data_IF_662565672911
#
_entry.id   IF_662565672911
#
_cell.length_a   1.000
_cell.length_b   1.000
_cell.length_c   1.000
_cell.angle_alpha   90.00
_cell.angle_beta   90.00
_cell.angle_gamma   90.00
#
_symmetry.space_group_name_H-M   'P 1'
#
loop_
_entity.id
_entity.type
_entity.pdbx_description
1 polymer ?
#
# COMPACT_ATOMS: atom_id res chain seq x y z
N UNK A 1 33.94 48.87 -25.51
CA UNK A 1 33.64 49.65 -25.79
C UNK A 1 33.10 50.26 -27.20
N UNK A 2 32.23 50.97 -27.08
CA UNK A 2 31.28 51.37 -28.71
C UNK A 2 30.69 50.14 -29.61
N UNK A 3 29.14 49.83 -29.25
CA UNK A 3 28.03 51.22 -30.06
C UNK A 3 28.06 51.37 -31.20
N UNK A 4 26.95 51.40 -31.82
CA UNK A 4 26.15 52.00 -32.90
C UNK A 4 26.71 51.66 -34.45
N UNK A 5 26.08 51.52 -35.29
CA UNK A 5 24.32 51.55 -35.95
C UNK A 5 24.04 52.41 -37.11
N UNK A 6 23.15 52.71 -37.29
CA UNK A 6 22.70 53.21 -38.33
C UNK A 6 23.17 53.26 -39.58
N UNK A 7 22.13 53.63 -41.05
CA UNK A 7 20.76 53.44 -41.30
C UNK A 7 20.56 54.10 -42.75
N UNK A 8 19.30 54.16 -43.15
CA UNK A 8 18.98 55.03 -44.24
C UNK A 8 19.49 54.54 -45.83
N UNK A 9 18.08 54.14 -46.67
CA UNK A 9 17.11 54.69 -46.94
C UNK A 9 17.28 55.25 -47.95
N UNK A 10 17.08 54.81 -49.10
CA UNK A 10 15.92 55.78 -49.85
C UNK A 10 15.54 55.02 -51.56
N UNK A 11 14.43 55.71 -52.38
CA UNK A 11 12.86 55.54 -52.15
C UNK A 11 12.79 55.79 -53.82
N UNK A 12 11.57 55.33 -53.68
CA UNK A 12 9.98 55.68 -54.72
C UNK A 12 11.32 55.85 -56.22
N UNK A 13 9.67 55.45 -57.44
CA UNK A 13 9.14 55.82 -57.98
C UNK A 13 8.15 54.51 -59.04
N UNK A 14 6.68 54.63 -59.19
CA UNK A 14 5.91 54.24 -59.45
C UNK A 14 5.15 54.71 -61.01
N UNK A 15 4.32 54.04 -61.72
CA UNK A 15 3.58 54.16 -62.39
C UNK A 15 3.45 53.93 -64.28
N UNK A 16 2.69 53.20 -65.06
CA UNK A 16 0.73 53.16 -64.72
C UNK A 16 0.08 52.02 -65.67
N UNK A 17 -1.04 51.84 -65.46
CA UNK A 17 -1.99 52.11 -66.84
C UNK A 17 -2.91 50.29 -66.41
N UNK A 18 -4.11 50.87 -66.58
CA UNK A 18 -4.95 50.07 -66.81
C UNK A 18 -5.50 49.79 -67.78
N UNK A 19 -6.50 48.78 -68.10
CA UNK A 19 -7.72 48.71 -69.42
C UNK A 19 -7.94 47.57 -69.01
N UNK A 20 -9.54 47.39 -69.25
CA UNK A 20 -10.74 46.65 -69.39
C UNK A 20 -10.63 45.55 -71.13
N UNK A 21 -10.76 45.23 -71.37
CA UNK A 21 -12.47 44.26 -71.89
C UNK A 21 -12.42 42.95 -71.69
N UNK A 22 -14.24 42.70 -71.73
CA UNK A 22 -14.92 41.72 -71.21
C UNK A 22 -15.29 40.36 -72.23
N UNK A 23 -15.41 39.09 -71.75
CA UNK A 23 -16.37 38.66 -72.46
C UNK A 23 -16.85 36.76 -71.43
N UNK A 24 -18.23 37.06 -71.20
CA UNK A 24 -19.22 35.95 -71.66
C UNK A 24 -19.22 34.67 -70.84
N UNK A 25 -20.13 34.83 -69.56
CA UNK A 25 -20.64 33.63 -69.45
C UNK A 25 -21.20 32.08 -69.65
N UNK A 26 -20.89 31.30 -68.30
CA UNK A 26 -21.47 30.03 -68.60
C UNK A 26 -22.39 29.69 -67.05
N UNK A 27 -23.29 29.87 -66.92
CA UNK A 27 -24.09 29.19 -66.10
C UNK A 27 -24.27 28.08 -65.83
N UNK A 28 -23.56 27.32 -64.85
CA UNK A 28 -23.85 26.04 -64.03
C UNK A 28 -24.00 26.13 -63.04
N UNK A 29 -25.17 25.49 -62.26
CA UNK A 29 -25.31 25.26 -60.93
C UNK A 29 -24.73 25.29 -59.77
N UNK A 30 -25.71 26.09 -58.40
CA UNK A 30 -25.72 26.07 -57.10
C UNK A 30 -25.89 24.23 -56.52
N UNK A 31 -25.08 24.15 -56.12
CA UNK A 31 -25.41 22.52 -55.20
C UNK A 31 -25.59 23.21 -53.23
N UNK A 32 -27.05 23.07 -53.38
CA UNK A 32 -27.27 23.92 -52.10
C UNK A 32 -26.46 22.28 -51.19
N UNK A 33 -25.60 22.42 -50.46
CA UNK A 33 -25.31 21.23 -49.08
C UNK A 33 -25.79 21.03 -48.11
N UNK A 34 -26.55 20.28 -47.67
CA UNK A 34 -27.88 20.17 -46.43
C UNK A 34 -26.50 20.47 -45.18
N UNK A 35 -26.97 21.06 -44.17
CA UNK A 35 -26.80 21.03 -42.96
C UNK A 35 -26.62 20.33 -42.47
N UNK A 36 -25.73 19.38 -41.75
CA UNK A 36 -24.79 18.07 -41.39
C UNK A 36 -25.64 18.49 -39.25
N UNK A 37 -26.50 17.83 -38.88
CA UNK A 37 -26.35 18.19 -37.44
C UNK A 37 -25.65 17.21 -37.18
N UNK A 38 -25.38 17.79 -35.33
CA UNK A 38 -25.32 17.54 -33.91
C UNK A 38 -24.56 15.88 -33.85
N UNK A 39 -23.84 15.70 -34.88
CA UNK A 39 -23.34 14.33 -34.92
C UNK A 39 -21.69 14.39 -33.99
N UNK A 40 -21.16 15.26 -34.11
CA UNK A 40 -20.04 15.50 -33.68
C UNK A 40 -19.64 15.64 -32.27
N UNK A 41 -20.64 15.78 -31.49
CA UNK A 41 -20.77 16.42 -30.10
C UNK A 41 -21.54 14.79 -29.57
N UNK A 42 -22.00 13.98 -30.24
CA UNK A 42 -22.65 12.61 -29.31
C UNK A 42 -21.41 11.64 -29.96
N UNK A 43 -20.50 11.64 -30.84
CA UNK A 43 -19.19 11.09 -31.18
C UNK A 43 -18.35 11.00 -29.70
N UNK A 44 -17.72 13.01 -29.99
CA UNK A 44 -17.42 12.64 -28.67
C UNK A 44 -17.54 12.44 -27.56
N UNK A 45 -18.99 12.28 -26.68
CA UNK A 45 -19.81 12.23 -25.68
C UNK A 45 -19.64 10.28 -25.51
N UNK A 46 -19.73 9.73 -26.59
CA UNK A 46 -19.50 8.14 -27.12
C UNK A 46 -17.90 7.96 -26.96
N UNK A 47 -17.54 8.72 -27.48
CA UNK A 47 -15.48 8.39 -27.24
C UNK A 47 -15.34 8.18 -25.83
N UNK A 48 -15.77 9.78 -25.24
CA UNK A 48 -15.17 9.79 -23.66
C UNK A 48 -15.64 8.78 -22.95
N UNK A 49 -16.98 8.25 -22.97
CA UNK A 49 -17.92 7.21 -22.30
C UNK A 49 -16.99 5.74 -22.54
N UNK A 50 -16.36 5.84 -24.02
CA UNK A 50 -15.19 4.36 -24.64
C UNK A 50 -14.00 4.93 -23.37
N UNK A 51 -13.48 5.69 -23.63
CA UNK A 51 -12.25 6.02 -22.77
C UNK A 51 -12.22 5.64 -21.39
N UNK A 52 -13.19 6.32 -21.00
CA UNK A 52 -13.65 6.03 -19.34
C UNK A 52 -13.93 4.26 -19.39
N UNK A 53 -14.69 3.88 -19.66
CA UNK A 53 -14.99 2.23 -19.96
C UNK A 53 -13.44 1.82 -19.92
N UNK A 54 -13.27 1.78 -20.61
CA UNK A 54 -11.19 1.48 -21.23
C UNK A 54 -10.97 1.67 -20.29
N UNK A 55 -10.70 2.81 -19.97
CA UNK A 55 -9.71 3.09 -18.19
C UNK A 55 -10.30 2.30 -17.59
N UNK A 56 -11.35 1.91 -16.80
CA UNK A 56 -12.25 1.16 -16.06
C UNK A 56 -11.83 -0.09 -16.35
N UNK A 57 -11.92 -0.46 -16.86
CA UNK A 57 -11.41 -2.00 -17.36
C UNK A 57 -10.34 -2.34 -17.35
N UNK A 58 -9.32 -1.04 -17.91
CA UNK A 58 -7.91 -0.94 -17.39
C UNK A 58 -7.51 -1.51 -16.45
N UNK A 59 -8.00 -0.40 -15.12
CA UNK A 59 -7.64 -0.09 -14.07
C UNK A 59 -8.75 -1.60 -13.04
N UNK A 60 -9.69 -2.07 -13.64
CA UNK A 60 -9.92 -3.04 -13.24
C UNK A 60 -9.28 -4.41 -13.30
N UNK A 61 -8.74 -4.38 -14.76
CA UNK A 61 -7.70 -5.57 -15.51
C UNK A 61 -6.65 -5.37 -14.93
N UNK A 62 -5.69 -4.37 -14.60
CA UNK A 62 -4.49 -3.97 -13.56
C UNK A 62 -4.82 -4.51 -12.02
N UNK A 63 -6.01 -4.26 -11.27
CA UNK A 63 -6.67 -4.71 -10.16
C UNK A 63 -7.34 -6.30 -10.15
N UNK A 64 -6.79 -7.20 -11.02
CA UNK A 64 -7.25 -8.05 -10.93
C UNK A 64 -6.18 -9.33 -10.83
N UNK A 65 -5.10 -8.92 -10.55
CA UNK A 65 -4.00 -9.84 -10.81
C UNK A 65 -3.68 -10.23 -9.23
N UNK A 66 -4.69 -11.50 -8.82
CA UNK A 66 -4.33 -12.45 -7.96
C UNK A 66 -5.37 -13.99 -8.21
N UNK A 67 -4.84 -13.91 -9.81
CA UNK A 67 -4.98 -15.23 -9.76
C UNK A 67 -3.74 -16.33 -10.94
N UNK A 68 -3.13 -17.34 -10.20
CA UNK A 68 -2.45 -18.16 -10.82
C UNK A 68 -2.87 -19.07 -11.29
N UNK A 69 -3.53 -19.38 -12.05
CA UNK A 69 -4.42 -20.70 -12.82
C UNK A 69 -4.63 -19.99 -13.86
N UNK A 70 -3.88 -20.29 -14.99
CA UNK A 70 -4.47 -21.12 -16.26
C UNK A 70 -5.50 -21.91 -16.42
N UNK A 71 -6.74 -21.68 -16.29
CA UNK A 71 -7.38 -22.78 -17.50
C UNK A 71 -8.67 -22.53 -17.58
N UNK A 72 -9.34 -22.43 -18.78
CA UNK A 72 -10.84 -22.48 -19.27
C UNK A 72 -11.52 -22.94 -18.61
N UNK A 73 -12.79 -22.72 -18.26
CA UNK A 73 -14.28 -23.33 -18.86
C UNK A 73 -15.17 -22.35 -19.07
N UNK A 74 -15.83 -22.02 -20.07
CA UNK A 74 -17.51 -21.28 -20.06
C UNK A 74 -18.17 -22.69 -19.86
N UNK A 75 -18.93 -22.40 -18.63
CA UNK A 75 -20.66 -22.97 -18.58
C UNK A 75 -21.24 -22.18 -17.87
N UNK A 76 -22.65 -21.71 -18.93
CA UNK A 76 -23.57 -21.80 -18.50
C UNK A 76 -24.87 -22.52 -18.10
N UNK A 77 -25.11 -22.88 -16.85
CA UNK A 77 -26.20 -23.69 -16.42
C UNK A 77 -26.45 -23.28 -15.38
N UNK A 78 -28.17 -22.91 -14.81
CA UNK A 78 -28.59 -22.41 -14.12
C UNK A 78 -28.80 -23.63 -12.64
N UNK A 79 -28.81 -23.52 -11.49
CA UNK A 79 -29.46 -24.60 -10.05
C UNK A 79 -29.14 -23.86 -9.24
N UNK A 80 -30.29 -24.00 -8.27
CA UNK A 80 -30.91 -23.85 -7.30
C UNK A 80 -29.85 -23.17 -6.31
N UNK A 81 -30.58 -22.27 -5.26
CA UNK A 81 -30.25 -21.69 -4.00
C UNK A 81 -29.60 -22.81 -2.88
N UNK A 82 -28.55 -22.94 -2.76
CA UNK A 82 -28.45 -23.58 -1.40
C UNK A 82 -27.18 -22.63 -1.13
N UNK A 83 -27.65 -21.61 0.18
CA UNK A 83 -26.46 -20.38 0.56
C UNK A 83 -25.02 -21.28 1.01
N UNK A 84 -24.33 -21.25 0.75
CA UNK A 84 -22.98 -21.09 0.95
C UNK A 84 -22.85 -19.61 0.70
N UNK A 85 -21.51 -19.41 1.94
CA UNK A 85 -21.24 -17.88 1.92
C UNK A 85 -20.32 -17.94 0.57
N UNK A 86 -21.57 -16.99 -0.03
CA UNK A 86 -20.50 -16.31 -1.02
C UNK A 86 -18.72 -15.61 -0.66
N UNK A 87 -17.94 -16.38 -1.66
CA UNK A 87 -16.74 -16.26 -1.31
C UNK A 87 -16.18 -15.06 -1.45
N UNK A 88 -15.70 -14.37 -0.17
CA UNK A 88 -15.80 -12.58 -0.10
C UNK A 88 -14.26 -13.02 -0.84
N UNK A 89 -14.47 -11.75 -2.06
CA UNK A 89 -12.85 -11.89 -2.65
C UNK A 89 -11.90 -10.80 -2.34
N UNK A 90 -11.25 -11.30 -1.94
CA UNK A 90 -9.57 -10.72 -0.79
C UNK A 90 -9.26 -9.70 -1.86
N UNK A 91 -8.80 -8.44 -1.43
CA UNK A 91 -8.22 -7.77 -2.53
C UNK A 91 -7.22 -7.70 -1.82
N UNK A 92 -6.35 -8.19 -2.91
CA UNK A 92 -3.82 -8.56 -2.68
C UNK A 92 -3.63 -7.06 -2.78
N UNK A 93 -2.84 -6.34 -1.90
CA UNK A 93 -2.22 -5.62 -2.32
C UNK A 93 -1.41 -5.10 -0.44
N UNK A 94 -1.37 -3.81 -0.39
CA UNK A 94 -0.89 -2.98 0.56
C UNK A 94 -1.18 -1.40 0.47
N UNK A 95 -0.63 -1.14 1.93
CA UNK A 95 -1.23 0.16 2.17
C UNK A 95 0.24 0.44 3.21
N UNK A 96 -0.66 2.08 3.13
CA UNK A 96 0.56 3.04 3.97
C UNK A 96 -0.22 3.96 4.76
N UNK A 97 -0.44 4.20 5.95
CA UNK A 97 -1.15 5.16 6.95
C UNK A 97 -0.20 5.66 7.99
N UNK A 98 -0.95 7.07 7.77
CA UNK A 98 -0.15 8.09 9.23
C UNK A 98 -0.63 8.23 10.23
N UNK A 99 -1.95 8.32 10.11
CA UNK A 99 -3.47 8.52 11.02
C UNK A 99 -4.00 7.17 11.76
N UNK A 100 -3.54 6.35 11.83
CA UNK A 100 -4.40 4.94 12.27
C UNK A 100 -4.51 5.59 13.75
N UNK A 101 -2.57 5.57 14.24
CA UNK A 101 -2.43 5.78 16.10
C UNK A 101 -1.98 6.87 16.09
N UNK A 102 -2.35 7.70 17.43
CA UNK A 102 -1.99 8.96 17.79
C UNK A 102 -0.45 8.69 18.62
N UNK A 103 -0.01 9.71 18.18
CA UNK A 103 1.97 10.00 18.94
C UNK A 103 1.72 9.30 20.29
N UNK A 104 0.74 9.68 21.48
CA UNK A 104 1.00 9.14 22.73
C UNK A 104 0.92 7.76 22.95
N UNK A 105 -0.10 7.06 21.96
CA UNK A 105 -0.09 5.36 22.28
C UNK A 105 1.32 4.78 21.74
N UNK A 106 1.96 5.43 20.30
CA UNK A 106 2.65 5.18 19.69
C UNK A 106 3.79 4.87 20.34
N UNK A 107 4.06 6.64 21.41
CA UNK A 107 5.52 6.74 22.29
C UNK A 107 5.23 5.51 23.59
N UNK A 108 3.97 5.29 24.06
CA UNK A 108 3.87 4.30 24.98
C UNK A 108 4.64 2.92 24.94
N UNK A 109 3.67 2.68 23.33
CA UNK A 109 4.07 1.02 22.81
C UNK A 109 6.02 1.16 22.38
N UNK A 110 6.70 2.44 22.16
CA UNK A 110 7.75 2.68 22.31
C UNK A 110 8.91 2.39 23.64
N UNK A 111 7.88 2.77 24.63
CA UNK A 111 8.39 2.48 26.03
C UNK A 111 8.60 0.93 26.32
N UNK A 112 7.35 0.75 26.56
CA UNK A 112 6.85 -1.18 26.34
C UNK A 112 8.10 -1.82 25.64
N UNK A 113 7.99 -1.39 24.65
CA UNK A 113 9.17 -2.16 23.54
C UNK A 113 10.51 -2.54 24.13
N UNK A 114 10.88 -0.96 24.24
CA UNK A 114 12.55 -0.59 25.07
C UNK A 114 12.74 -1.36 26.51
N UNK A 115 11.73 -1.60 27.08
CA UNK A 115 11.49 -2.30 28.62
C UNK A 115 11.61 -3.59 28.11
N UNK A 116 11.00 -4.21 27.07
CA UNK A 116 10.86 -5.61 26.80
C UNK A 116 12.34 -5.98 26.48
N UNK A 117 12.74 -5.47 25.30
CA UNK A 117 14.15 -5.53 24.69
C UNK A 117 15.54 -5.24 25.76
N UNK A 118 15.33 -4.58 27.00
CA UNK A 118 16.08 -4.28 27.49
C UNK A 118 16.64 -5.32 28.03
N UNK A 119 16.40 -6.28 28.30
CA UNK A 119 16.59 -7.83 29.12
C UNK A 119 17.18 -8.55 28.34
N UNK A 120 17.33 -8.41 26.52
CA UNK A 120 17.92 -9.34 25.78
C UNK A 120 18.98 -8.82 24.38
N UNK A 121 18.95 -9.40 23.37
CA UNK A 121 19.54 -8.67 22.40
C UNK A 121 20.14 -9.66 21.32
N UNK A 122 20.14 -9.80 19.98
CA UNK A 122 20.54 -10.58 19.26
C UNK A 122 22.34 -10.49 18.82
N UNK A 123 23.03 -11.32 18.41
CA UNK A 123 24.28 -11.25 18.22
C UNK A 123 24.76 -11.06 16.61
N UNK A 124 23.61 -11.22 15.81
CA UNK A 124 23.81 -10.67 14.48
C UNK A 124 22.26 -10.22 13.62
N UNK A 125 21.29 -10.24 14.34
CA UNK A 125 20.00 -10.02 13.54
C UNK A 125 19.09 -8.87 14.49
N UNK A 126 17.69 -8.59 13.95
CA UNK A 126 17.04 -8.31 14.63
C UNK A 126 17.02 -8.46 16.19
N UNK A 127 16.70 -7.96 17.00
CA UNK A 127 16.00 -8.63 18.46
C UNK A 127 14.73 -8.29 18.21
N UNK A 128 14.14 -9.18 19.08
CA UNK A 128 12.35 -9.10 19.30
C UNK A 128 12.25 -9.78 20.59
N UNK A 129 10.87 -9.69 21.02
CA UNK A 129 10.31 -9.97 21.59
C UNK A 129 8.66 -10.10 21.73
N UNK A 130 7.82 -11.07 21.96
CA UNK A 130 6.30 -11.34 21.50
C UNK A 130 6.01 -11.30 23.22
N UNK A 131 4.86 -9.95 23.22
CA UNK A 131 4.02 -9.96 24.26
C UNK A 131 2.59 -11.33 24.36
N UNK A 132 2.91 -11.77 23.35
CA UNK A 132 1.71 -13.08 23.57
C UNK A 132 2.43 -14.31 24.10
N UNK A 133 3.77 -14.58 23.67
CA UNK A 133 4.62 -15.98 23.85
C UNK A 133 5.32 -15.69 24.99
N UNK A 134 5.82 -14.34 25.75
CA UNK A 134 6.64 -13.87 26.08
C UNK A 134 8.20 -14.53 25.59
N UNK A 135 8.41 -14.51 24.78
CA UNK A 135 9.81 -14.82 23.68
C UNK A 135 10.41 -14.01 23.96
N UNK A 136 11.61 -13.93 23.95
CA UNK A 136 13.01 -12.74 23.84
C UNK A 136 14.34 -13.52 22.87
N UNK A 137 14.65 -12.79 22.13
CA UNK A 137 15.91 -12.82 21.91
C UNK A 137 17.07 -12.90 22.83
N UNK A 138 17.72 -13.48 22.53
CA UNK A 138 18.96 -13.63 23.96
C UNK A 138 20.19 -14.39 22.74
N UNK A 139 21.52 -13.44 22.53
CA UNK A 139 22.41 -13.92 21.26
C UNK A 139 21.54 -14.76 19.87
N UNK A 140 21.83 -15.79 20.10
CA UNK A 140 21.75 -16.84 19.13
C UNK A 140 20.46 -18.06 19.27
N UNK A 141 19.63 -17.51 20.59
CA UNK A 141 18.82 -18.36 21.65
C UNK A 141 17.02 -17.55 21.67
N UNK A 142 16.27 -18.05 21.96
CA UNK A 142 14.90 -17.20 22.73
C UNK A 142 14.99 -17.85 23.90
N UNK A 143 14.19 -17.14 25.48
CA UNK A 143 13.94 -17.46 26.12
C UNK A 143 12.64 -16.40 26.98
N UNK A 144 12.27 -17.21 27.66
CA UNK A 144 11.10 -16.59 28.30
C UNK A 144 11.38 -15.68 29.08
N UNK A 145 11.11 -14.29 28.79
CA UNK A 145 11.17 -13.20 29.69
C UNK A 145 10.17 -13.59 31.39
N UNK A 146 9.58 -13.91 31.63
CA UNK A 146 9.31 -14.11 33.03
C UNK A 146 9.80 -14.69 33.77
N UNK A 147 10.79 -15.97 32.71
CA UNK A 147 12.03 -16.97 33.46
C UNK A 147 12.94 -15.90 33.90
N UNK A 148 13.67 -14.79 33.25
CA UNK A 148 14.23 -13.73 33.48
C UNK A 148 14.02 -13.10 35.00
N UNK A 149 12.97 -12.01 34.54
CA UNK A 149 12.12 -11.55 36.24
C UNK A 149 11.99 -12.41 37.02
N UNK A 150 11.83 -13.72 37.30
CA UNK A 150 12.05 -14.82 38.39
C UNK A 150 13.26 -14.79 38.88
N UNK A 151 14.36 -15.02 37.81
CA UNK A 151 15.58 -15.10 37.88
C UNK A 151 16.83 -14.12 39.10
N UNK A 152 16.17 -12.88 38.27
CA UNK A 152 16.99 -12.18 38.62
C UNK A 152 16.20 -11.10 40.02
N UNK A 153 15.28 -11.39 40.65
CA UNK A 153 14.68 -10.99 41.86
C UNK A 153 14.23 -9.63 41.47
N UNK A 154 13.86 -9.68 39.83
CA UNK A 154 13.53 -8.27 39.83
C UNK A 154 12.21 -8.05 40.33
N UNK A 155 12.30 -6.85 41.21
CA UNK A 155 10.58 -6.75 41.95
C UNK A 155 9.82 -5.85 41.58
N UNK A 156 10.08 -4.75 40.61
CA UNK A 156 9.53 -3.92 39.34
C UNK A 156 8.29 -4.92 38.28
N UNK A 157 7.27 -4.57 38.29
CA UNK A 157 6.35 -5.08 37.26
C UNK A 157 6.96 -4.29 35.62
N UNK A 158 7.62 -5.68 34.68
CA UNK A 158 8.34 -5.23 33.54
C UNK A 158 7.16 -4.00 32.94
N UNK A 159 6.24 -5.12 32.58
CA UNK A 159 4.76 -4.55 31.96
C UNK A 159 3.51 -4.77 32.86
N UNK A 160 2.87 -3.25 33.05
CA UNK A 160 1.60 -3.22 33.50
C UNK A 160 0.12 -3.52 32.39
N UNK A 161 -0.94 -3.68 33.57
CA UNK A 161 -2.00 -4.14 33.23
C UNK A 161 -2.15 -3.24 31.87
N UNK A 162 -2.15 -1.36 32.23
CA UNK A 162 -2.31 -0.47 31.00
C UNK A 162 -1.18 -0.68 29.99
N UNK A 163 -0.40 -1.25 29.83
CA UNK A 163 0.42 -1.39 28.79
C UNK A 163 -0.13 -2.49 27.61
N UNK A 164 -1.06 -3.24 28.24
CA UNK A 164 -1.70 -4.35 27.71
C UNK A 164 -3.08 -3.83 27.24
N UNK A 165 -3.63 -3.18 28.09
CA UNK A 165 -4.82 -1.94 27.20
C UNK A 165 -4.67 -1.55 26.19
N UNK A 166 -3.42 -0.73 25.96
CA UNK A 166 -2.43 0.22 24.99
C UNK A 166 -2.71 -0.40 24.11
N UNK A 167 -1.87 -1.71 23.83
CA UNK A 167 -1.84 -2.95 22.80
C UNK A 167 -3.12 -3.22 22.33
N UNK A 168 -3.96 -3.53 23.24
CA UNK A 168 -4.94 -4.56 22.64
C UNK A 168 -5.95 -2.94 21.92
N UNK A 169 -5.88 -2.29 22.18
CA UNK A 169 -6.38 -1.20 20.94
C UNK A 169 -5.58 -0.46 20.52
N UNK A 170 -4.45 -0.42 20.14
CA UNK A 170 -3.79 0.03 19.13
C UNK A 170 -4.01 -1.67 18.21
N UNK A 171 -3.79 -2.83 18.13
CA UNK A 171 -3.54 -4.16 17.64
C UNK A 171 -5.10 -4.28 17.29
N UNK A 172 -6.34 -4.12 17.60
CA UNK A 172 -7.68 -3.62 17.18
C UNK A 172 -7.87 -2.43 16.14
N UNK A 173 -7.02 -1.28 16.11
CA UNK A 173 -7.21 -0.68 15.19
C UNK A 173 -6.84 -0.71 14.08
N UNK A 174 -5.74 -1.50 14.32
CA UNK A 174 -4.87 -2.01 12.97
C UNK A 174 -5.70 -3.44 12.11
N UNK A 175 -6.21 -3.73 13.00
CA UNK A 175 -7.22 -5.41 12.69
C UNK A 175 -7.96 -4.90 11.85
N UNK A 176 -8.74 -3.70 12.48
CA UNK A 176 -9.73 -2.73 11.64
C UNK A 176 -9.50 -2.23 10.58
N UNK A 177 -8.73 -1.87 10.12
CA UNK A 177 -8.14 -0.79 8.88
C UNK A 177 -7.50 -1.38 8.23
N UNK A 178 -6.82 -2.99 8.33
CA UNK A 178 -6.59 -4.39 7.41
C UNK A 178 -7.83 -4.69 7.00
N UNK A 179 -8.87 -4.82 7.97
CA UNK A 179 -10.23 -5.67 6.88
C UNK A 179 -10.67 -4.55 6.52
N UNK A 180 -10.99 -3.14 6.33
CA UNK A 180 -11.86 -2.36 5.72
C UNK A 180 -10.94 -2.10 4.35
N UNK A 181 -9.20 -1.88 4.36
CA UNK A 181 -8.96 -2.18 3.18
C UNK A 181 -8.62 -3.06 2.18
N UNK A 182 -8.53 -4.17 2.75
CA UNK A 182 -8.69 -5.89 1.77
C UNK A 182 -9.95 -6.60 1.62
N UNK A 183 -10.72 -5.29 2.35
CA UNK A 183 -12.59 -5.68 1.84
C UNK A 183 -12.85 -7.35 2.86
N UNK A 184 -12.29 -7.65 3.90
CA UNK A 184 -12.69 -8.52 4.59
C UNK A 184 -13.40 -8.29 6.17
N UNK A 185 -14.00 -9.36 6.79
CA UNK A 185 -15.17 -9.25 7.96
C UNK A 185 -13.56 -9.12 9.12
N UNK A 186 -13.72 -8.04 10.04
CA UNK A 186 -12.65 -8.13 11.38
C UNK A 186 -12.94 -9.03 12.10
N UNK A 187 -14.40 -9.46 12.03
CA UNK A 187 -14.94 -10.48 12.82
C UNK A 187 -13.82 -12.40 12.62
N UNK A 188 -13.70 -12.07 11.02
CA UNK A 188 -13.05 -13.33 10.87
C UNK A 188 -11.23 -12.92 10.73
N UNK A 189 -10.89 -12.12 11.27
CA UNK A 189 -9.01 -11.45 11.31
C UNK A 189 -8.54 -11.78 12.44
N UNK A 190 -7.91 -12.72 12.71
CA UNK A 190 -7.08 -13.12 14.15
C UNK A 190 -5.54 -12.28 14.11
N UNK A 191 -5.14 -12.28 15.50
CA UNK A 191 -3.71 -12.15 15.78
C UNK A 191 -3.15 -13.57 15.33
N UNK A 192 -1.74 -13.47 14.39
CA UNK A 192 -1.49 -15.00 14.94
C UNK A 192 0.01 -14.65 15.17
N UNK A 193 0.44 -15.61 16.46
CA UNK A 193 2.05 -15.89 16.46
C UNK A 193 2.70 -16.08 15.51
N UNK A 194 4.01 -15.62 15.03
CA UNK A 194 4.27 -15.40 13.47
C UNK A 194 4.70 -17.19 13.25
N UNK A 195 4.24 -17.78 12.70
CA UNK A 195 4.19 -19.63 12.84
C UNK A 195 4.47 -19.64 11.76
N UNK A 196 5.25 -20.28 11.60
CA UNK A 196 6.60 -20.87 10.25
C UNK A 196 5.38 -21.33 9.42
N UNK A 197 5.91 -20.58 7.73
CA UNK A 197 5.21 -20.69 6.99
C UNK A 197 4.89 -22.01 6.27
N UNK A 198 3.64 -23.12 6.18
CA UNK A 198 3.73 -24.48 4.85
C UNK A 198 3.17 -24.14 3.80
N UNK A 199 3.59 -24.15 3.10
CA UNK A 199 3.28 -23.94 1.47
C UNK A 199 1.97 -24.58 1.35
N UNK A 200 0.81 -24.03 1.48
CA UNK A 200 -0.62 -24.81 1.38
C UNK A 200 -1.04 -23.75 -0.21
N UNK A 201 -1.66 -24.26 -0.64
CA UNK A 201 -1.96 -23.49 -2.13
C UNK A 201 -3.86 -22.73 -1.86
N UNK A 202 -3.64 -21.83 -0.45
CA UNK A 202 -4.97 -21.12 -0.18
C UNK A 202 -4.73 -19.89 -0.59
N UNK A 203 -6.14 -19.19 -0.84
CA UNK A 203 -6.12 -17.79 -0.95
C UNK A 203 -5.64 -16.77 0.26
N UNK A 204 -5.40 -15.54 0.18
CA UNK A 204 -4.71 -14.74 0.67
C UNK A 204 -5.50 -14.69 2.23
N UNK A 205 -5.32 -15.67 2.80
CA UNK A 205 -5.69 -15.30 4.49
C UNK A 205 -4.69 -14.78 5.22
N UNK A 206 -3.32 -14.52 4.98
CA UNK A 206 -2.66 -13.85 6.10
C UNK A 206 -1.79 -12.41 5.42
N UNK A 207 -1.75 -11.60 6.64
CA UNK A 207 -1.81 -10.17 6.50
C UNK A 207 -0.62 -10.20 7.52
N UNK A 208 0.13 -9.10 7.20
CA UNK A 208 1.40 -8.34 7.88
C UNK A 208 1.37 -7.08 8.06
N UNK A 209 1.17 -6.61 9.25
CA UNK A 209 1.58 -4.80 9.67
C UNK A 209 2.55 -4.35 10.46
N UNK A 210 3.39 -3.31 9.68
CA UNK A 210 4.22 -2.90 11.00
C UNK A 210 4.00 -1.42 11.48
N UNK A 211 3.65 -1.43 12.59
CA UNK A 211 3.40 0.14 13.03
C UNK A 211 5.02 0.63 13.56
N UNK A 212 5.49 1.71 12.92
CA UNK A 212 6.56 2.37 13.19
C UNK A 212 6.51 2.75 14.51
N UNK A 213 7.80 2.44 15.29
CA UNK A 213 7.69 3.58 16.90
C UNK A 213 9.32 4.19 16.88
N UNK A 214 10.22 4.43 15.30
CA UNK A 214 11.08 5.22 14.91
C UNK A 214 11.20 5.44 14.44
N UNK A 215 11.55 7.05 13.92
CA UNK A 215 11.62 7.70 12.29
C UNK A 215 12.99 7.74 11.70
N UNK A 216 12.57 6.92 10.68
CA UNK A 216 13.77 7.39 9.67
C UNK A 216 14.38 8.64 9.09
N UNK A 217 15.79 8.79 9.45
CA UNK A 217 16.77 10.16 8.62
C UNK A 217 16.76 10.58 10.41
N UNK A 218 16.01 10.37 11.39
CA UNK A 218 15.63 11.19 12.77
C UNK A 218 16.70 9.86 13.97
N UNK A 219 16.11 8.81 14.01
CA UNK A 219 16.28 8.34 15.32
C UNK A 219 17.38 6.86 14.25
N UNK A 220 17.23 6.97 13.25
CA UNK A 220 18.10 5.57 12.70
C UNK A 220 18.33 5.78 11.35
N UNK A 221 19.33 5.41 10.37
CA UNK A 221 19.68 4.91 8.99
C UNK A 221 19.63 3.72 8.86
N UNK A 222 19.32 3.74 7.43
CA UNK A 222 19.64 2.17 6.72
C UNK A 222 17.70 1.99 7.00
N UNK A 223 17.80 0.42 7.39
CA UNK A 223 16.52 0.27 8.03
C UNK A 223 14.77 0.43 7.02
N UNK A 224 14.94 0.83 5.73
CA UNK A 224 13.73 0.83 5.03
C UNK A 224 13.17 -0.63 4.68
N UNK A 225 11.94 -0.38 4.67
CA UNK A 225 11.05 -1.50 4.14
C UNK A 225 11.20 -1.35 2.40
N UNK A 226 11.76 -2.72 2.08
CA UNK A 226 11.88 -2.84 0.02
C UNK A 226 10.69 -3.33 0.27
N UNK A 227 9.62 -3.25 -0.72
CA UNK A 227 9.01 -4.02 -1.62
C UNK A 227 9.02 -4.48 -2.71
N UNK A 228 9.80 -5.71 -3.04
CA UNK A 228 10.51 -5.99 -4.46
C UNK A 228 9.34 -6.21 -5.38
N UNK A 229 8.97 -5.64 -6.40
CA UNK A 229 7.94 -5.41 -7.46
C UNK A 229 9.07 -5.91 -9.10
N UNK A 230 8.12 -6.11 -10.02
CA UNK A 230 8.33 -6.71 -11.06
C UNK A 230 8.86 -5.19 -12.00
N UNK A 231 8.35 -4.23 -11.65
CA UNK A 231 8.91 -2.99 -12.45
C UNK A 231 10.11 -1.96 -11.73
N UNK A 232 9.58 -2.24 -9.81
CA UNK A 232 10.11 -0.77 -9.70
C UNK A 232 10.28 -1.10 -8.08
N UNK A 233 11.24 -1.25 -7.13
CA UNK A 233 10.88 -1.45 -5.83
C UNK A 233 10.42 -0.35 -4.91
N UNK A 234 9.51 -1.03 -4.21
CA UNK A 234 8.56 0.46 -3.50
C UNK A 234 9.46 0.45 -1.96
N UNK A 235 9.85 1.75 -1.71
CA UNK A 235 10.51 2.21 -0.24
C UNK A 235 9.43 2.60 0.43
N UNK A 236 9.21 1.90 1.76
CA UNK A 236 8.33 2.42 2.88
C UNK A 236 9.53 3.02 3.87
N UNK A 237 9.41 4.41 4.26
CA UNK A 237 10.57 5.05 5.17
C UNK A 237 9.67 4.80 6.45
N UNK A 238 10.76 4.18 7.62
CA UNK A 238 9.51 4.18 8.90
C UNK A 238 9.49 5.61 9.37
N UNK A 239 8.50 6.11 9.97
CA UNK A 239 7.83 7.40 10.77
C UNK A 239 7.21 6.77 11.21
N UNK A 240 7.50 7.51 12.68
CA UNK A 240 6.99 7.57 14.56
C UNK A 240 5.56 7.32 13.92
N UNK A 241 4.81 6.07 14.33
CA UNK A 241 2.98 6.19 14.20
C UNK A 241 2.52 5.83 13.26
N UNK A 242 3.61 5.44 11.68
CA UNK A 242 3.03 5.21 10.72
C UNK A 242 3.06 3.83 10.71
N UNK A 243 1.48 3.38 9.96
CA UNK A 243 1.29 2.05 9.88
C UNK A 243 1.47 1.28 8.33
N UNK A 244 2.24 0.82 7.98
CA UNK A 244 2.11 -0.17 6.87
C UNK A 244 1.61 -1.90 6.73
N UNK A 245 0.73 -1.97 6.03
CA UNK A 245 0.04 -3.50 6.05
C UNK A 245 0.07 -3.95 4.44
N UNK A 246 0.49 -5.20 4.56
CA UNK A 246 -0.27 -6.45 3.34
C UNK A 246 -0.52 -7.39 3.19
N UNK A 247 -0.79 -7.77 2.07
CA UNK A 247 -0.97 -9.28 1.93
C UNK A 247 0.19 -10.01 2.00
N UNK A 248 0.40 -11.17 2.57
CA UNK A 248 1.55 -12.01 2.92
C UNK A 248 2.24 -13.13 1.78
N UNK A 249 1.57 -12.98 0.75
CA UNK A 249 1.67 -14.01 -0.57
C UNK A 249 3.06 -13.33 -1.12
N UNK A 250 2.83 -14.13 -2.24
CA UNK A 250 4.63 -13.76 -3.01
C UNK A 250 4.72 -12.47 -3.88
N UNK A 251 3.09 -11.67 -3.91
CA UNK A 251 2.50 -10.47 -4.47
C UNK A 251 3.49 -9.34 -3.69
N UNK A 252 3.79 -9.40 -2.55
CA UNK A 252 4.98 -8.75 -1.36
C UNK A 252 5.96 -9.61 -0.75
N UNK A 253 6.67 -9.70 -1.90
CA UNK A 253 8.12 -9.71 -1.49
C UNK A 253 8.91 -8.72 -0.76
N UNK A 254 9.69 -8.74 0.16
CA UNK A 254 9.93 -7.87 1.02
C UNK A 254 11.44 -8.56 1.74
N UNK A 255 12.36 -7.14 2.10
CA UNK A 255 13.43 -6.88 3.09
C UNK A 255 13.34 -6.09 3.45
N UNK A 256 13.88 -5.71 4.93
CA UNK A 256 14.27 -4.70 5.85
C UNK A 256 16.17 -4.67 5.38
N UNK A 257 16.14 -3.25 5.13
CA UNK A 257 17.55 -3.04 4.83
C UNK A 257 18.38 -2.78 6.00
N UNK A 258 19.82 -3.30 6.45
CA UNK A 258 20.30 -3.04 7.27
C UNK A 258 20.61 -2.12 7.66
N UNK A 259 20.52 -2.15 9.13
CA UNK A 259 20.41 -0.41 9.76
C UNK A 259 21.91 -0.01 9.76
N UNK A 260 22.16 0.84 9.66
CA UNK A 260 23.35 1.44 9.65
C UNK A 260 23.67 2.54 10.67
N UNK A 261 23.21 3.32 11.25
CA UNK A 261 22.81 4.27 12.60
C UNK A 261 21.88 3.85 13.17
N UNK A 262 22.09 4.56 14.68
CA UNK A 262 20.82 4.66 15.46
C UNK A 262 19.91 3.04 15.96
N UNK A 263 19.18 3.44 16.04
CA UNK A 263 18.26 1.99 16.81
C UNK A 263 16.50 2.09 16.06
N UNK A 264 16.57 0.87 15.20
CA UNK A 264 14.75 1.08 14.49
C UNK A 264 14.34 -0.08 15.58
N UNK A 265 12.78 0.91 15.19
CA UNK A 265 12.01 0.06 16.63
C UNK A 265 10.37 -0.10 15.75
N UNK A 266 10.12 -1.09 15.63
CA UNK A 266 8.83 -1.55 14.97
C UNK A 266 7.99 -2.77 16.04
N UNK A 267 7.03 -2.42 15.76
CA UNK A 267 5.91 -3.49 16.33
C UNK A 267 5.35 -4.09 14.96
N UNK A 268 5.47 -5.19 14.55
CA UNK A 268 4.83 -6.13 13.70
C UNK A 268 3.60 -6.99 13.92
N UNK A 269 2.82 -7.10 13.58
CA UNK A 269 1.89 -8.06 13.89
C UNK A 269 1.29 -8.76 12.73
N UNK A 270 0.90 -9.90 12.63
CA UNK A 270 0.91 -11.06 11.49
C UNK A 270 -0.99 -11.54 11.89
N UNK A 271 -1.88 -11.37 11.10
CA UNK A 271 -3.31 -11.67 11.09
C UNK A 271 -3.25 -12.69 10.09
N UNK A 272 -4.25 -13.96 10.41
CA UNK A 272 -4.61 -14.81 9.72
C UNK A 272 -6.15 -14.82 9.79
N UNK A 273 -7.27 -15.21 8.47
CA UNK A 273 -8.37 -15.75 8.80
C UNK A 273 -8.92 -16.91 9.54
N UNK A 274 -7.57 -17.75 9.69
CA UNK A 274 -7.84 -18.89 10.62
C UNK A 274 -8.18 -19.28 11.54
N UNK A 275 -9.00 -19.28 12.34
CA UNK A 275 -8.90 -19.54 13.67
C UNK A 275 -8.19 -20.72 14.71
N UNK A 276 -7.73 -21.29 13.70
CA UNK A 276 -6.48 -22.50 14.59
C UNK A 276 -5.63 -21.66 14.48
N UNK A 277 -5.23 -21.06 13.79
CA UNK A 277 -3.80 -20.17 14.51
C UNK A 277 -4.15 -18.64 15.05
N UNK A 278 -5.26 -18.67 15.94
CA UNK A 278 -5.86 -17.28 16.47
C UNK A 278 -4.35 -17.27 17.46
N UNK A 279 -4.06 -16.58 18.15
CA UNK A 279 -3.36 -16.24 18.94
C UNK A 279 -4.27 -16.03 19.89
N UNK A 280 -3.73 -16.41 21.23
CA UNK A 280 -4.47 -16.04 22.97
C UNK A 280 -4.21 -14.47 22.84
N UNK A 281 -5.34 -13.83 23.67
CA UNK A 281 -4.72 -12.47 24.42
C UNK A 281 -3.58 -12.33 25.34
N UNK A 282 -2.58 -11.81 24.71
CA UNK A 282 -1.40 -11.52 26.08
C UNK A 282 -1.94 -11.24 27.66
N UNK A 283 -1.53 -12.30 27.96
CA UNK A 283 -1.64 -11.75 30.18
C UNK A 283 -0.45 -11.48 31.06
N UNK A 284 -1.12 -10.89 31.35
CA UNK A 284 0.46 -10.48 32.75
C UNK A 284 1.07 -11.66 33.19
#
# INVERSE_FOLDING_TARGET
MSSNGLNRRERVVDRNGDTNEENVSRVVSQEVSPERPQNQSIMKRVMSLMALSMAILVVVYYTTQCNDTKELMMASATQSITGSPVGQQVICGRFVSDSVITESEVKHLLSVTKRGLSLGGSSGGASFFSLHSGDLSMATNFVKIYKLMDSTQQTEELFTEKDFEVYRTVTNRIRKTIAIHFGISSAQLYITIMTVFRRRNVKCEQFTSSLYLSTYGADFSGGRLILTDEKSNQTIEPKLGRVSGFTSGSENEHFVERVTNGTRYALVMAFTCDPEFAAKDPQI
#
